data_IF_042575730348
#
_entry.id   IF_042575730348
#
_cell.length_a   1.000
_cell.length_b   1.000
_cell.length_c   1.000
_cell.angle_alpha   90.00
_cell.angle_beta   90.00
_cell.angle_gamma   90.00
#
_symmetry.space_group_name_H-M   'P 1'
#
loop_
_entity.id
_entity.type
_entity.pdbx_description
1 polymer ?
#
# COMPACT_ATOMS: atom_id res chain seq x y z
N UNK A 1 5.71 49.81 -45.04
CA UNK A 1 7.18 49.20 -45.25
C UNK A 1 7.61 47.98 -44.46
N UNK A 2 7.05 46.61 -45.36
CA UNK A 2 7.42 45.32 -44.83
C UNK A 2 8.45 44.89 -44.98
N UNK A 3 9.06 44.00 -43.52
CA UNK A 3 10.41 43.03 -43.94
C UNK A 3 10.23 42.07 -42.14
N UNK A 4 9.13 40.84 -42.73
CA UNK A 4 9.86 40.02 -42.97
C UNK A 4 11.01 39.60 -41.35
N UNK A 5 10.48 38.71 -40.48
CA UNK A 5 11.12 37.58 -40.30
C UNK A 5 10.34 36.39 -40.38
N UNK A 6 11.61 35.19 -41.22
CA UNK A 6 11.04 33.83 -41.59
C UNK A 6 10.82 32.91 -40.47
N UNK A 7 10.10 32.43 -41.19
CA UNK A 7 9.63 31.28 -40.34
C UNK A 7 10.78 29.83 -40.82
N UNK A 8 10.73 29.18 -39.59
CA UNK A 8 11.77 27.80 -40.13
C UNK A 8 10.85 26.64 -38.85
N UNK A 9 10.32 25.05 -40.02
CA UNK A 9 9.59 24.60 -39.48
C UNK A 9 10.52 22.85 -39.09
N UNK A 10 10.32 22.70 -38.79
CA UNK A 10 10.13 20.93 -38.30
C UNK A 10 10.68 19.98 -39.04
N UNK A 11 11.44 18.72 -38.32
CA UNK A 11 10.87 17.64 -38.45
C UNK A 11 12.07 16.56 -37.22
N UNK A 12 11.61 15.83 -36.54
CA UNK A 12 11.20 14.32 -36.20
C UNK A 12 11.87 13.16 -36.83
N UNK A 13 12.72 12.52 -36.15
CA UNK A 13 13.17 11.69 -36.49
C UNK A 13 13.22 10.38 -35.50
N UNK A 14 12.41 9.45 -35.23
CA UNK A 14 12.34 8.24 -34.51
C UNK A 14 13.66 7.31 -34.77
N UNK A 15 14.10 7.04 -33.99
CA UNK A 15 14.85 5.82 -33.63
C UNK A 15 15.18 4.99 -32.58
N UNK A 16 14.63 3.90 -32.14
CA UNK A 16 14.52 2.50 -32.95
C UNK A 16 15.44 1.75 -31.13
N UNK A 17 14.86 0.90 -29.99
CA UNK A 17 15.26 -0.21 -29.67
C UNK A 17 16.18 -1.07 -30.14
N UNK A 18 17.24 -1.37 -29.69
CA UNK A 18 17.27 -3.04 -29.55
C UNK A 18 18.61 -3.53 -29.29
N UNK A 19 18.82 -4.36 -28.21
CA UNK A 19 20.22 -5.21 -28.11
C UNK A 19 21.37 -5.17 -27.98
N UNK A 20 21.50 -5.37 -26.65
CA UNK A 20 23.17 -6.03 -26.20
C UNK A 20 23.26 -7.54 -24.93
N UNK A 21 22.62 -8.44 -25.49
CA UNK A 21 22.28 -9.64 -24.65
C UNK A 21 23.73 -10.17 -25.50
N UNK A 22 24.33 -9.95 -24.78
CA UNK A 22 26.02 -10.72 -24.76
C UNK A 22 26.15 -12.26 -24.81
N UNK A 23 25.75 -13.10 -25.85
CA UNK A 23 26.34 -14.37 -25.84
C UNK A 23 27.95 -15.45 -25.50
N UNK A 24 27.86 -16.11 -24.47
CA UNK A 24 29.54 -16.64 -24.92
C UNK A 24 28.06 -18.47 -24.79
N UNK A 25 28.28 -18.85 -25.86
CA UNK A 25 29.74 -19.36 -27.00
C UNK A 25 30.28 -20.59 -26.66
N UNK A 26 29.49 -21.98 -27.25
CA UNK A 26 30.20 -23.18 -27.64
C UNK A 26 29.49 -23.97 -28.60
N UNK A 27 29.49 -24.42 -29.65
CA UNK A 27 29.51 -25.09 -30.26
C UNK A 27 29.12 -26.59 -30.18
N UNK A 28 27.69 -27.23 -30.84
CA UNK A 28 28.32 -28.26 -32.18
C UNK A 28 27.39 -28.24 -32.98
N UNK A 29 27.39 -28.53 -34.11
CA UNK A 29 26.57 -28.96 -35.39
C UNK A 29 25.99 -30.28 -35.44
N UNK A 30 25.27 -30.54 -35.81
CA UNK A 30 24.70 -31.55 -36.47
C UNK A 30 23.21 -31.77 -37.22
N UNK A 31 23.36 -31.85 -38.65
CA UNK A 31 21.98 -31.83 -39.64
C UNK A 31 22.08 -33.01 -40.30
N UNK A 32 21.02 -33.85 -41.00
CA UNK A 32 20.19 -34.52 -40.49
C UNK A 32 19.94 -36.04 -41.10
N UNK A 33 18.62 -36.39 -40.65
CA UNK A 33 18.74 -38.16 -41.25
C UNK A 33 16.74 -37.41 -41.36
N UNK A 34 16.58 -37.83 -42.72
CA UNK A 34 14.93 -37.96 -42.92
C UNK A 34 14.99 -39.75 -42.74
N UNK A 35 13.98 -39.47 -41.85
CA UNK A 35 12.99 -40.95 -41.59
C UNK A 35 11.78 -40.73 -41.54
N UNK A 36 10.77 -41.34 -42.48
CA UNK A 36 9.41 -41.32 -42.91
C UNK A 36 8.92 -42.47 -41.95
N UNK A 37 8.11 -42.93 -40.98
CA UNK A 37 7.60 -43.87 -40.36
C UNK A 37 6.30 -43.46 -40.30
N UNK A 38 5.49 -43.90 -40.25
CA UNK A 38 3.65 -44.42 -40.37
C UNK A 38 3.16 -44.47 -38.83
N UNK A 39 2.40 -43.28 -38.44
CA UNK A 39 0.94 -43.65 -37.83
C UNK A 39 1.09 -44.83 -36.61
N UNK A 40 1.04 -44.11 -34.84
CA UNK A 40 0.49 -44.59 -34.65
C UNK A 40 -0.31 -43.65 -33.36
N UNK A 41 -1.62 -43.42 -33.73
CA UNK A 41 -3.23 -43.11 -32.98
C UNK A 41 -2.72 -43.16 -31.97
N UNK A 42 -2.60 -42.45 -30.78
CA UNK A 42 -3.69 -42.82 -29.58
C UNK A 42 -3.47 -41.51 -28.66
N UNK A 43 -4.99 -41.18 -28.85
CA UNK A 43 -5.22 -39.56 -28.09
C UNK A 43 -4.95 -40.11 -26.03
N UNK A 44 -4.32 -38.97 -25.69
CA UNK A 44 -4.27 -39.27 -24.72
C UNK A 44 -4.67 -38.04 -24.10
N UNK A 45 -6.03 -37.98 -23.86
CA UNK A 45 -7.20 -36.64 -23.33
C UNK A 45 -6.56 -36.51 -21.97
N UNK A 46 -5.63 -35.46 -22.29
CA UNK A 46 -5.82 -34.74 -20.24
C UNK A 46 -7.07 -33.90 -20.38
N UNK A 47 -7.77 -34.04 -19.79
CA UNK A 47 -8.96 -33.46 -18.81
C UNK A 47 -7.94 -32.81 -17.74
N UNK A 48 -7.86 -31.18 -18.62
CA UNK A 48 -8.01 -30.29 -17.79
C UNK A 48 -9.01 -30.12 -17.08
N UNK A 49 -9.41 -30.69 -15.92
CA UNK A 49 -10.67 -30.22 -14.71
C UNK A 49 -9.92 -28.78 -14.49
N UNK A 50 -11.06 -28.14 -14.16
CA UNK A 50 -10.76 -26.33 -13.51
C UNK A 50 -10.14 -26.56 -12.04
N UNK A 51 -9.29 -26.32 -12.16
CA UNK A 51 -8.44 -26.29 -10.98
C UNK A 51 -9.50 -24.89 -9.97
N UNK A 52 -10.80 -25.50 -9.29
CA UNK A 52 -11.19 -24.94 -8.43
C UNK A 52 -10.78 -23.92 -7.48
N UNK A 53 -10.02 -22.91 -7.60
CA UNK A 53 -9.56 -21.99 -6.65
C UNK A 53 -10.21 -22.09 -5.73
N UNK A 54 -10.05 -22.88 -4.39
CA UNK A 54 -10.54 -22.85 -3.03
C UNK A 54 -10.56 -21.25 -2.76
N UNK A 55 -11.60 -20.83 -2.84
CA UNK A 55 -11.68 -19.32 -2.27
C UNK A 55 -11.52 -19.69 -0.56
N UNK A 56 -10.36 -18.46 -0.34
CA UNK A 56 -9.86 -18.26 0.67
C UNK A 56 -10.01 -17.44 1.70
N UNK A 57 -11.68 -18.11 2.21
CA UNK A 57 -12.31 -17.03 3.16
C UNK A 57 -11.17 -17.20 4.56
N UNK A 58 -10.65 -16.23 5.33
CA UNK A 58 -10.47 -16.31 6.43
C UNK A 58 -10.44 -16.98 7.50
N UNK A 59 -10.36 -17.81 7.96
CA UNK A 59 -10.63 -19.02 8.77
C UNK A 59 -10.46 -18.07 10.04
N UNK A 60 -11.51 -18.41 11.28
CA UNK A 60 -11.92 -18.15 12.49
C UNK A 60 -10.29 -18.35 13.14
N UNK A 61 -9.69 -18.84 13.26
CA UNK A 61 -8.69 -19.02 13.68
C UNK A 61 -6.82 -18.73 13.77
N UNK A 62 -7.21 -17.75 12.56
CA UNK A 62 -6.21 -17.12 12.11
C UNK A 62 -5.98 -16.05 12.93
N UNK A 63 -4.57 -15.29 12.99
CA UNK A 63 -4.09 -14.14 14.05
C UNK A 63 -5.03 -13.21 13.51
N UNK A 64 -5.36 -11.88 14.03
CA UNK A 64 -5.53 -10.66 13.76
C UNK A 64 -5.19 -9.75 12.33
N UNK A 65 -3.56 -10.05 12.60
CA UNK A 65 -2.83 -9.91 11.64
C UNK A 65 -3.32 -10.81 9.89
N UNK A 66 -3.22 -11.89 10.02
CA UNK A 66 -3.46 -12.54 8.98
C UNK A 66 -4.56 -12.00 8.26
N UNK A 67 -5.65 -12.32 9.48
CA UNK A 67 -7.39 -12.09 8.34
C UNK A 67 -7.58 -10.34 8.05
N UNK A 68 -6.74 -9.34 8.38
CA UNK A 68 -6.51 -7.75 8.43
C UNK A 68 -5.81 -8.02 6.55
N UNK A 69 -4.47 -8.66 6.72
CA UNK A 69 -4.05 -8.62 5.55
C UNK A 69 -4.46 -9.82 4.49
N UNK A 70 -5.41 -11.31 4.49
CA UNK A 70 -6.39 -11.58 3.87
C UNK A 70 -6.78 -10.58 2.97
N UNK A 71 -7.22 -9.38 3.06
CA UNK A 71 -7.75 -8.22 2.10
C UNK A 71 -6.84 -7.54 1.63
N UNK A 72 -5.61 -7.70 1.33
CA UNK A 72 -5.01 -7.23 0.14
C UNK A 72 -4.78 -7.63 -0.89
N UNK A 73 -5.36 -6.82 -2.10
CA UNK A 73 -4.55 -7.05 -3.16
C UNK A 73 -3.82 -7.90 -3.37
N UNK A 74 -4.15 -8.86 -4.09
CA UNK A 74 -2.33 -9.64 -4.33
C UNK A 74 -2.10 -8.93 -5.75
N UNK A 75 -2.02 -8.33 -6.35
CA UNK A 75 -1.50 -7.34 -7.17
C UNK A 75 -0.58 -6.21 -6.91
N UNK A 76 -1.37 -6.06 -5.48
CA UNK A 76 -0.63 -4.46 -4.70
C UNK A 76 0.77 -4.01 -4.67
N UNK A 77 0.97 -2.84 -5.50
CA UNK A 77 2.66 -2.88 -5.19
C UNK A 77 2.77 -1.74 -4.25
N UNK A 78 1.62 -1.21 -3.49
CA UNK A 78 2.26 -0.57 -1.85
C UNK A 78 1.00 -0.90 -1.36
N UNK A 79 1.05 -1.08 0.17
CA UNK A 79 0.79 -1.36 1.57
C UNK A 79 0.95 -1.26 2.42
N UNK A 80 -0.11 -0.36 3.59
CA UNK A 80 0.54 -0.03 4.54
C UNK A 80 -0.54 -0.68 5.49
N UNK A 81 -0.12 -0.98 6.97
CA UNK A 81 -0.72 -1.75 7.81
C UNK A 81 -0.43 -0.70 9.52
N UNK A 82 -1.68 -0.25 9.78
CA UNK A 82 -1.33 0.91 10.88
C UNK A 82 -2.39 0.55 11.96
N UNK A 83 -1.37 0.76 13.31
CA UNK A 83 -2.81 0.67 14.33
C UNK A 83 -3.20 1.96 15.31
N UNK A 84 -4.56 1.81 14.91
CA UNK A 84 -5.65 3.49 14.86
C UNK A 84 -5.30 3.40 16.41
N UNK A 85 -5.27 2.60 17.28
CA UNK A 85 -5.31 2.84 18.63
C UNK A 85 -4.40 3.54 19.09
N UNK A 86 -3.27 3.80 18.30
CA UNK A 86 -2.58 4.66 19.15
C UNK A 86 -2.25 6.18 18.87
N UNK A 87 -3.15 6.37 17.40
CA UNK A 87 -3.42 8.19 17.34
C UNK A 87 -1.91 8.93 16.51
N UNK A 88 -1.19 8.01 15.93
CA UNK A 88 0.33 8.82 15.84
C UNK A 88 -0.24 9.29 14.54
N UNK A 89 0.41 10.68 14.54
CA UNK A 89 0.67 11.35 13.05
C UNK A 89 1.49 10.62 12.50
N UNK A 90 0.77 9.69 11.30
CA UNK A 90 1.37 8.94 10.60
C UNK A 90 2.00 9.55 9.31
N UNK A 91 1.30 11.17 8.97
CA UNK A 91 2.49 11.59 7.84
C UNK A 91 3.73 11.88 8.60
N UNK A 92 4.03 12.62 9.53
CA UNK A 92 4.93 12.98 10.24
C UNK A 92 6.13 11.70 10.49
N UNK A 93 5.85 10.74 11.01
CA UNK A 93 5.98 9.46 10.88
C UNK A 93 6.77 8.92 9.35
N UNK A 94 6.19 8.88 8.26
CA UNK A 94 6.67 8.65 6.96
C UNK A 94 7.31 9.58 6.60
N UNK A 95 7.18 11.07 6.86
CA UNK A 95 8.28 12.25 6.53
C UNK A 95 9.44 11.68 7.32
N UNK A 96 9.54 11.31 8.89
CA UNK A 96 10.66 10.74 8.90
C UNK A 96 11.66 9.88 8.90
N UNK A 97 10.61 8.62 8.01
CA UNK A 97 11.02 7.65 7.46
C UNK A 97 11.43 8.00 6.14
N UNK A 98 11.97 9.05 5.77
CA UNK A 98 12.16 8.89 3.83
C UNK A 98 11.28 8.57 3.19
N UNK A 99 9.81 8.89 3.29
CA UNK A 99 8.67 7.80 2.29
C UNK A 99 8.54 8.80 1.11
N UNK A 100 8.72 8.18 0.28
CA UNK A 100 8.04 8.87 -1.23
C UNK A 100 6.24 9.14 -0.90
N UNK A 101 6.21 10.64 -1.57
CA UNK A 101 4.72 11.28 -1.15
C UNK A 101 4.15 10.10 -1.69
N UNK A 102 4.12 9.58 -2.46
CA UNK A 102 2.88 8.44 -2.50
C UNK A 102 2.65 7.50 -1.64
N UNK A 103 3.01 7.06 -0.54
CA UNK A 103 3.56 6.35 0.99
C UNK A 103 3.30 7.46 1.51
N UNK A 104 3.35 8.53 1.94
CA UNK A 104 2.95 9.57 2.95
C UNK A 104 1.35 9.61 2.91
N UNK A 105 1.00 9.62 1.36
CA UNK A 105 -0.56 10.21 1.20
C UNK A 105 -1.14 8.96 1.11
N UNK A 106 -0.84 7.58 1.28
CA UNK A 106 -1.08 6.51 1.61
C UNK A 106 -1.72 6.62 3.11
N UNK A 107 -0.53 6.17 4.16
CA UNK A 107 -0.96 6.40 5.11
C UNK A 107 -1.63 7.79 6.10
N UNK A 108 -1.91 8.94 5.14
CA UNK A 108 -2.89 9.46 5.84
C UNK A 108 -3.68 9.13 5.44
N UNK A 109 -4.36 8.27 4.19
CA UNK A 109 -5.73 8.14 3.96
C UNK A 109 -6.24 7.19 4.62
N UNK A 110 -5.63 6.06 4.95
CA UNK A 110 -5.84 5.37 6.11
C UNK A 110 -6.33 5.58 7.78
N UNK A 111 -5.66 6.47 8.11
CA UNK A 111 -6.43 7.61 9.30
C UNK A 111 -7.75 7.43 8.99
N UNK A 112 -7.93 8.83 8.22
CA UNK A 112 -9.16 9.33 7.84
C UNK A 112 -9.98 9.35 7.66
N UNK A 113 -10.25 8.07 6.92
CA UNK A 113 -11.62 7.53 6.40
C UNK A 113 -12.17 6.60 7.58
N UNK A 114 -11.49 6.40 8.22
CA UNK A 114 -12.38 5.77 9.59
C UNK A 114 -13.03 6.69 10.51
N UNK A 115 -12.27 8.09 10.43
CA UNK A 115 -12.43 9.08 11.09
C UNK A 115 -13.46 10.10 10.98
N UNK A 116 -13.24 10.48 9.66
CA UNK A 116 -14.28 11.20 8.71
C UNK A 116 -15.76 10.39 8.69
N UNK A 117 -15.72 8.76 8.60
CA UNK A 117 -17.26 8.27 8.65
C UNK A 117 -17.83 8.51 10.60
N UNK A 118 -16.66 8.13 11.50
CA UNK A 118 -17.37 8.35 12.42
C UNK A 118 -17.67 10.23 12.58
N UNK A 119 -16.75 11.29 12.53
CA UNK A 119 -17.84 12.66 12.03
C UNK A 119 -19.05 12.35 11.40
N UNK A 120 -19.09 11.89 10.28
CA UNK A 120 -20.23 12.24 9.02
C UNK A 120 -21.79 11.11 10.13
N UNK A 121 -21.43 10.19 10.51
CA UNK A 121 -22.17 9.54 11.89
C UNK A 121 -23.00 9.81 12.73
N UNK A 122 -22.11 10.93 13.07
CA UNK A 122 -21.94 11.36 14.52
C UNK A 122 -23.40 12.64 14.40
N UNK A 123 -22.99 13.36 13.02
CA UNK A 123 -24.23 14.73 12.39
C UNK A 123 -25.48 13.98 12.50
N UNK A 124 -25.96 12.33 12.18
CA UNK A 124 -27.09 11.89 11.04
C UNK A 124 -27.62 11.29 12.86
N UNK A 125 -26.69 10.63 13.52
CA UNK A 125 -27.04 9.70 14.43
C UNK A 125 -26.17 10.25 15.76
N UNK A 126 -26.15 11.34 16.62
CA UNK A 126 -25.47 11.69 18.07
C UNK A 126 -25.08 10.83 18.62
N UNK A 127 -25.61 10.01 18.94
CA UNK A 127 -25.24 9.14 19.99
C UNK A 127 -24.83 7.53 19.56
N UNK A 128 -24.47 7.47 18.35
CA UNK A 128 -23.68 6.63 17.40
C UNK A 128 -22.35 6.52 17.63
N UNK A 129 -21.81 5.13 18.12
CA UNK A 129 -20.37 5.19 18.02
C UNK A 129 -19.77 4.10 17.65
N UNK A 130 -18.97 4.64 16.59
CA UNK A 130 -18.50 3.71 15.58
C UNK A 130 -17.59 3.57 16.45
N UNK A 131 -17.17 1.85 16.32
CA UNK A 131 -15.63 1.57 16.99
C UNK A 131 -14.64 1.00 16.41
N UNK A 132 -13.63 1.52 15.90
CA UNK A 132 -12.75 1.12 15.31
C UNK A 132 -11.48 0.23 16.19
N UNK A 133 -11.53 -0.90 15.77
CA UNK A 133 -10.41 -1.79 16.61
C UNK A 133 -9.14 -2.05 15.76
N UNK A 134 -8.12 -2.25 16.82
CA UNK A 134 -6.38 -2.60 16.26
C UNK A 134 -6.40 -1.95 14.80
N UNK A 135 -6.09 -2.85 13.68
CA UNK A 135 -5.23 -2.52 12.49
C UNK A 135 -6.26 -2.26 11.83
N UNK A 136 -5.55 -1.43 10.81
CA UNK A 136 -6.46 -0.77 9.62
C UNK A 136 -5.27 -1.24 8.54
N UNK A 137 -5.18 -1.49 7.15
CA UNK A 137 -4.71 -1.89 6.02
C UNK A 137 -5.36 -0.70 4.78
N UNK A 138 -4.44 -0.01 4.15
CA UNK A 138 -4.27 1.02 3.18
C UNK A 138 -3.09 0.12 1.95
N UNK A 139 -4.43 -0.06 0.39
CA UNK A 139 -3.37 -1.10 -0.32
C UNK A 139 -3.40 0.11 -1.53
N UNK A 140 -2.61 0.10 -2.74
CA UNK A 140 -2.49 0.80 -4.18
C UNK A 140 -2.10 -0.22 -4.90
N UNK A 141 -3.19 -0.45 -6.11
CA UNK A 141 -3.06 -1.34 -6.88
C UNK A 141 -1.46 -0.66 -8.03
N UNK A 142 -1.64 -1.49 -8.92
CA UNK A 142 -0.37 -0.82 -9.96
C UNK A 142 -0.76 0.41 -11.07
N UNK A 143 -1.90 0.69 -11.06
CA UNK A 143 -2.67 1.15 -11.97
C UNK A 143 -3.68 2.41 -11.58
N UNK A 144 -4.23 2.26 -9.81
CA UNK A 144 -5.03 2.38 -9.35
C UNK A 144 -4.55 3.40 -8.27
N UNK A 145 -5.34 4.89 -8.90
CA UNK A 145 -4.70 6.05 -8.62
C UNK A 145 -5.18 5.81 -6.71
N UNK A 146 -6.37 5.61 -6.20
CA UNK A 146 -7.39 5.70 -5.64
C UNK A 146 -6.87 4.15 -4.41
N UNK A 147 -6.32 4.40 -3.33
CA UNK A 147 -6.29 3.32 -2.06
C UNK A 147 -7.73 2.82 -1.95
N UNK A 148 -7.68 1.35 -1.44
CA UNK A 148 -8.39 0.62 -0.84
C UNK A 148 -8.10 0.33 0.42
N UNK A 149 -8.88 0.33 1.73
CA UNK A 149 -8.93 0.97 3.03
C UNK A 149 -9.57 -0.27 3.56
N UNK A 150 -8.92 -0.98 4.72
CA UNK A 150 -9.95 -2.15 5.63
C UNK A 150 -9.60 -1.59 6.46
N UNK A 151 -10.20 -1.50 7.49
CA UNK A 151 -10.49 -1.60 8.90
C UNK A 151 -11.09 -2.29 9.61
N UNK A 152 -10.52 -2.63 10.91
CA UNK A 152 -11.43 -3.73 11.49
C UNK A 152 -12.22 -2.72 12.45
N UNK A 153 -13.69 -3.28 12.94
CA UNK A 153 -14.86 -2.93 13.21
C UNK A 153 -15.01 -3.84 14.85
N UNK A 154 -15.65 -2.87 15.80
CA UNK A 154 -15.96 -3.51 16.93
C UNK A 154 -17.59 -3.51 16.75
N UNK A 155 -18.02 -4.62 17.63
CA UNK A 155 -18.94 -5.02 17.61
C UNK A 155 -19.40 -5.21 16.59
N UNK A 156 -19.79 -5.82 15.41
CA UNK A 156 -19.82 -6.87 14.70
C UNK A 156 -20.56 -6.18 13.49
N UNK A 157 -20.59 -6.87 12.42
CA UNK A 157 -21.19 -6.59 11.16
C UNK A 157 -22.28 -5.31 10.55
N UNK A 158 -23.02 -6.41 11.54
CA UNK A 158 -24.55 -6.13 11.70
C UNK A 158 -24.58 -5.20 12.43
N UNK A 159 -23.89 -4.80 13.54
CA UNK A 159 -24.40 -3.67 14.07
C UNK A 159 -23.64 -2.48 13.62
N UNK A 160 -22.55 -2.68 13.30
CA UNK A 160 -22.24 -0.99 12.25
C UNK A 160 -23.08 -1.22 11.14
N UNK A 161 -23.73 -1.91 10.48
CA UNK A 161 -24.39 -1.83 9.03
C UNK A 161 -25.63 -1.33 9.59
N UNK A 162 -26.32 -1.86 10.52
CA UNK A 162 -27.67 -0.98 11.29
C UNK A 162 -27.30 0.27 11.80
N UNK A 163 -25.97 0.78 12.18
CA UNK A 163 -25.63 1.85 12.82
C UNK A 163 -25.74 2.89 11.14
N UNK A 164 -25.11 2.42 10.38
CA UNK A 164 -25.03 3.40 8.87
C UNK A 164 -26.16 3.47 8.06
N UNK A 165 -27.17 2.08 8.17
CA UNK A 165 -28.77 2.64 7.80
C UNK A 165 -29.42 3.70 8.75
N UNK A 166 -29.42 3.66 9.62
CA UNK A 166 -29.72 4.92 10.46
C UNK A 166 -29.16 6.34 10.36
N UNK A 167 -27.62 5.79 9.66
CA UNK A 167 -27.16 7.47 8.99
C UNK A 167 -27.58 7.58 7.61
N UNK A 168 -28.44 6.57 7.31
CA UNK A 168 -28.90 7.05 5.47
C UNK A 168 -28.10 6.05 4.35
N UNK A 169 -27.37 5.72 5.30
CA UNK A 169 -26.62 4.45 3.97
C UNK A 169 -27.64 3.41 3.54
N UNK A 170 -27.53 2.94 2.14
CA UNK A 170 -28.56 1.89 1.11
C UNK A 170 -27.78 0.77 1.26
N UNK A 171 -28.35 -0.67 1.65
CA UNK A 171 -27.59 -1.50 1.30
C UNK A 171 -27.63 -1.83 0.01
N UNK A 172 -26.86 -2.76 -0.71
CA UNK A 172 -26.87 -3.47 -1.82
C UNK A 172 -25.64 -4.77 -1.74
N UNK A 173 -26.12 -5.74 -2.69
CA UNK A 173 -25.31 -6.46 -2.73
C UNK A 173 -24.87 -6.33 -4.03
N UNK A 174 -22.94 -6.68 -4.59
CA UNK A 174 -22.51 -6.66 -5.26
C UNK A 174 -21.32 -7.79 -5.19
N UNK A 175 -20.89 -8.70 -6.35
CA UNK A 175 -19.93 -9.83 -6.44
C UNK A 175 -19.92 -10.25 -5.44
N UNK A 176 -21.07 -10.26 -4.39
CA UNK A 176 -21.05 -11.54 -3.25
C UNK A 176 -21.22 -10.57 -1.86
N UNK A 177 -20.43 -9.44 -2.15
CA UNK A 177 -20.45 -8.57 -0.85
C UNK A 177 -21.12 -7.37 -0.64
N UNK A 178 -21.54 -7.33 0.52
CA UNK A 178 -22.80 -6.32 1.00
C UNK A 178 -22.06 -4.91 0.52
N UNK A 179 -22.47 -4.30 0.00
CA UNK A 179 -22.30 -2.90 -0.42
C UNK A 179 -23.07 -1.99 0.31
N UNK A 180 -22.56 -0.75 1.09
CA UNK A 180 -23.47 0.44 1.70
C UNK A 180 -23.25 1.56 0.97
N UNK A 181 -23.84 1.79 0.69
CA UNK A 181 -24.02 3.33 -0.50
C UNK A 181 -24.22 4.36 0.12
N UNK A 182 -23.56 5.55 0.69
CA UNK A 182 -23.69 6.72 1.44
C UNK A 182 -24.66 7.39 0.16
N UNK A 183 -25.83 7.96 0.96
CA UNK A 183 -26.57 8.91 0.24
C UNK A 183 -26.55 10.43 0.09
N UNK A 184 -25.11 10.52 1.01
CA UNK A 184 -24.98 12.15 0.87
C UNK A 184 -23.25 12.53 0.20
N UNK A 185 -22.26 13.08 0.75
CA UNK A 185 -20.98 13.67 0.10
C UNK A 185 -19.66 12.66 0.38
N UNK A 186 -20.37 11.50 1.55
CA UNK A 186 -18.76 10.58 1.67
C UNK A 186 -18.52 10.20 0.65
N UNK A 187 -17.46 10.29 0.54
CA UNK A 187 -16.31 10.13 -0.75
C UNK A 187 -16.12 8.65 -1.17
N UNK A 188 -16.60 7.65 -0.16
CA UNK A 188 -16.32 5.75 0.05
C UNK A 188 -17.62 5.51 0.14
N UNK A 189 -17.78 4.42 -0.63
CA UNK A 189 -18.86 3.34 -0.24
C UNK A 189 -18.26 2.27 0.60
N UNK A 190 -19.13 1.71 1.97
CA UNK A 190 -18.26 1.07 2.34
C UNK A 190 -18.50 -1.10 2.36
N UNK A 191 -17.64 -1.88 2.26
CA UNK A 191 -18.11 -3.06 1.76
C UNK A 191 -17.66 -3.81 3.14
N UNK A 192 -18.89 -4.54 3.38
CA UNK A 192 -18.42 -5.54 4.12
C UNK A 192 -17.90 -6.94 4.29
N UNK A 193 -16.45 -7.04 4.80
CA UNK A 193 -16.12 -7.63 4.26
C UNK A 193 -16.11 -9.02 5.23
N UNK A 194 -15.88 -9.56 5.91
CA UNK A 194 -16.52 -10.68 7.21
C UNK A 194 -16.62 -10.08 9.04
N UNK A 195 -17.04 -10.61 9.58
CA UNK A 195 -17.80 -10.13 10.74
C UNK A 195 -16.97 -9.04 11.60
N UNK A 196 -15.44 -8.96 11.23
CA UNK A 196 -14.45 -7.70 11.72
C UNK A 196 -13.97 -6.83 10.98
N UNK A 197 -14.71 -7.19 9.87
CA UNK A 197 -13.86 -5.64 8.64
C UNK A 197 -14.97 -5.17 8.00
N UNK A 198 -14.22 -4.23 7.23
CA UNK A 198 -15.12 -3.06 6.19
C UNK A 198 -14.15 -2.63 5.57
N UNK A 199 -14.36 -2.51 4.20
CA UNK A 199 -13.28 -1.84 3.17
C UNK A 199 -13.94 -0.90 2.64
N UNK A 200 -13.46 0.42 2.61
CA UNK A 200 -13.69 1.67 2.11
C UNK A 200 -13.22 1.83 0.87
N UNK A 201 -14.41 2.05 -0.44
CA UNK A 201 -13.96 1.59 -1.77
C UNK A 201 -14.42 3.28 -2.28
N UNK A 202 -13.59 4.19 -2.69
CA UNK A 202 -13.49 5.11 -3.37
C UNK A 202 -15.15 5.45 -4.42
N UNK A 203 -15.93 6.19 -4.16
CA UNK A 203 -16.78 6.51 -5.45
C UNK A 203 -16.49 7.00 -6.71
N UNK A 204 -15.52 8.05 -6.45
CA UNK A 204 -15.09 9.23 -7.43
C UNK A 204 -13.82 8.48 -8.40
N UNK A 205 -13.10 7.57 -7.97
CA UNK A 205 -11.88 7.17 -9.06
C UNK A 205 -12.53 6.50 -10.54
N UNK A 206 -12.58 6.58 -11.88
CA UNK A 206 -12.61 5.87 -12.74
C UNK A 206 -11.69 4.31 -11.98
N UNK A 207 -12.49 3.07 -12.09
CA UNK A 207 -11.87 1.78 -11.93
C UNK A 207 -11.68 1.13 -10.19
N UNK A 208 -12.52 2.11 -9.36
CA UNK A 208 -12.82 1.36 -7.66
C UNK A 208 -13.88 0.90 -8.09
N UNK A 209 -13.26 -0.26 -8.52
CA UNK A 209 -14.38 -1.76 -8.49
C UNK A 209 -14.21 -2.66 -7.13
N UNK A 210 -14.76 -3.32 -6.56
CA UNK A 210 -14.69 -4.19 -5.82
C UNK A 210 -13.78 -5.47 -6.66
N UNK A 211 -13.17 -5.66 -7.71
CA UNK A 211 -12.44 -5.95 -8.39
C UNK A 211 -11.06 -6.76 -7.33
N UNK A 212 -9.84 -5.15 -6.76
CA UNK A 212 -9.48 -5.80 -5.56
C UNK A 212 -9.15 -6.94 -4.44
N UNK A 213 -10.82 -6.59 -3.73
CA UNK A 213 -11.49 -7.18 -2.67
C UNK A 213 -11.78 -8.60 -3.23
N UNK A 214 -12.40 -8.56 -4.75
CA UNK A 214 -12.61 -10.39 -4.64
C UNK A 214 -11.12 -11.00 -5.32
N UNK A 215 -10.30 -10.38 -5.82
CA UNK A 215 -9.19 -10.48 -5.40
C UNK A 215 -8.50 -11.38 -4.60
N UNK A 216 -7.79 -10.47 -3.65
CA UNK A 216 -7.89 -10.81 -2.77
C UNK A 216 -8.64 -12.08 -1.40
N UNK A 217 -10.19 -12.07 -2.03
CA UNK A 217 -10.72 -13.21 -1.48
C UNK A 217 -10.80 -14.37 -2.50
N UNK A 218 -10.11 -14.54 -3.71
CA UNK A 218 -9.88 -15.45 -4.47
C UNK A 218 -8.92 -16.00 -4.89
N UNK A 219 -7.89 -15.25 -4.53
CA UNK A 219 -6.43 -15.85 -4.95
C UNK A 219 -5.12 -16.04 -4.10
N UNK A 220 -4.52 -16.91 -4.30
CA UNK A 220 -3.39 -16.88 -2.95
C UNK A 220 -2.61 -15.62 -2.98
N UNK A 221 -2.17 -15.92 -1.41
CA UNK A 221 -1.23 -14.65 -0.98
C UNK A 221 0.15 -14.03 -1.58
N UNK A 222 -0.39 -13.06 -1.55
CA UNK A 222 1.36 -12.40 -2.61
C UNK A 222 1.90 -12.50 -1.88
N UNK A 223 3.55 -12.21 -2.60
CA UNK A 223 4.47 -11.95 -1.78
C UNK A 223 4.23 -11.02 -0.96
N UNK A 224 3.73 -9.77 -1.40
CA UNK A 224 3.62 -8.21 -0.09
C UNK A 224 2.79 -9.00 1.02
N UNK A 225 1.75 -9.61 0.70
CA UNK A 225 1.25 -10.03 2.12
C UNK A 225 2.05 -11.14 2.75
N UNK A 226 2.70 -11.82 2.35
CA UNK A 226 3.58 -12.93 3.35
C UNK A 226 4.36 -11.58 4.14
N UNK A 227 5.39 -10.70 3.41
CA UNK A 227 6.34 -9.87 4.08
C UNK A 227 5.77 -9.83 5.07
N UNK A 228 4.75 -8.56 4.89
CA UNK A 228 3.95 -7.97 5.95
C UNK A 228 3.06 -8.79 7.42
N UNK A 229 2.99 -10.05 6.84
CA UNK A 229 2.13 -11.28 7.85
C UNK A 229 3.56 -11.08 8.95
N UNK A 230 4.80 -11.55 8.13
CA UNK A 230 5.82 -11.97 9.06
C UNK A 230 6.29 -10.76 9.70
N UNK A 231 6.46 -9.62 9.27
CA UNK A 231 7.00 -8.18 9.99
C UNK A 231 5.51 -8.03 11.22
N UNK A 232 4.06 -8.40 10.32
CA UNK A 232 3.57 -8.23 11.82
C UNK A 232 3.40 -8.85 12.93
N UNK A 233 3.74 -10.15 12.68
CA UNK A 233 4.15 -11.40 13.59
C UNK A 233 5.24 -11.33 14.48
N UNK A 234 6.09 -10.25 13.70
CA UNK A 234 7.38 -9.97 14.69
C UNK A 234 7.16 -10.07 15.96
N UNK A 235 7.95 -9.74 17.41
CA UNK A 235 8.33 -9.26 18.09
C UNK A 235 9.67 -8.27 18.44
N UNK A 236 9.52 -7.02 19.14
CA UNK A 236 8.35 -6.64 19.21
C UNK A 236 7.22 -6.29 18.02
N UNK A 237 6.09 -6.64 18.32
CA UNK A 237 5.14 -6.20 17.11
C UNK A 237 5.01 -4.61 16.52
N UNK A 238 5.11 -4.25 15.27
CA UNK A 238 5.26 -2.84 14.81
C UNK A 238 3.32 -2.69 14.92
N UNK A 239 3.55 -1.22 15.31
CA UNK A 239 2.76 -0.39 15.07
C UNK A 239 1.85 0.21 13.49
N UNK A 240 3.02 0.64 12.86
CA UNK A 240 2.96 0.97 11.76
C UNK A 240 3.93 0.02 10.28
N UNK A 241 3.69 -0.85 9.59
CA UNK A 241 4.37 -1.63 8.68
C UNK A 241 4.01 -1.38 7.02
N UNK A 242 5.12 -0.44 6.62
CA UNK A 242 4.61 -0.23 5.29
C UNK A 242 6.00 -0.78 3.83
N UNK A 243 5.15 -1.39 3.19
CA UNK A 243 6.10 -1.83 1.97
C UNK A 243 5.02 -1.59 0.88
N UNK A 244 6.52 -0.72 -0.15
CA UNK A 244 5.90 -0.18 -1.68
C UNK A 244 7.14 -0.95 -2.72
N UNK A 245 6.67 -1.00 -3.94
CA UNK A 245 7.66 -1.50 -4.99
C UNK A 245 7.62 -0.86 -6.39
N UNK A 246 8.17 -0.60 -7.31
CA UNK A 246 7.92 -0.08 -8.37
C UNK A 246 8.98 0.95 -8.16
N UNK A 247 8.70 1.97 -9.68
CA UNK A 247 9.31 3.34 -9.62
C UNK A 247 8.25 4.01 -8.95
N UNK A 248 9.27 4.70 -7.34
CA UNK A 248 8.43 5.68 -6.82
C UNK A 248 9.04 6.88 -6.94
N UNK A 249 8.42 7.67 -7.23
CA UNK A 249 9.13 9.27 -7.36
C UNK A 249 9.15 9.82 -5.64
N UNK A 250 10.92 10.81 -5.83
CA UNK A 250 11.05 10.95 -4.43
C UNK A 250 11.65 12.43 -4.40
N UNK A 251 10.81 13.46 -3.42
CA UNK A 251 11.00 15.12 -3.82
C UNK A 251 12.67 15.64 -3.12
N UNK A 252 13.05 14.48 -2.61
CA UNK A 252 14.56 14.59 -1.98
C UNK A 252 15.80 13.61 -3.36
N UNK A 253 15.67 12.23 -3.82
CA UNK A 253 15.65 12.02 -4.75
C UNK A 253 16.21 12.80 -6.42
N UNK A 254 17.18 12.36 -7.17
CA UNK A 254 17.25 12.70 -8.34
C UNK A 254 16.44 11.45 -8.77
N UNK A 255 16.53 10.60 -8.30
CA UNK A 255 16.58 9.13 -8.85
C UNK A 255 15.12 8.41 -8.74
N UNK A 256 14.07 7.81 -8.86
CA UNK A 256 13.43 7.20 -8.44
C UNK A 256 13.40 6.11 -7.68
N UNK A 257 12.97 5.86 -6.46
CA UNK A 257 12.83 4.55 -5.40
C UNK A 257 12.45 3.01 -6.61
N UNK A 258 13.55 2.02 -6.31
CA UNK A 258 12.89 1.05 -7.44
C UNK A 258 11.70 0.10 -5.65
N UNK A 259 12.09 0.54 -4.70
CA UNK A 259 11.06 0.14 -3.41
C UNK A 259 11.32 0.64 -2.34
N UNK A 260 10.63 0.80 -1.30
CA UNK A 260 10.36 1.61 0.06
C UNK A 260 9.62 0.34 0.67
N UNK A 261 10.46 0.25 2.16
CA UNK A 261 9.86 -0.16 3.31
C UNK A 261 10.34 0.16 4.75
N UNK A 262 9.15 0.57 5.41
CA UNK A 262 9.16 1.00 6.47
C UNK A 262 8.84 0.26 7.80
N UNK A 263 9.07 0.25 9.15
CA UNK A 263 8.38 -0.39 10.14
C UNK A 263 8.91 0.50 11.37
N UNK A 264 7.38 0.69 11.76
CA UNK A 264 7.68 1.52 13.43
C UNK A 264 7.52 0.41 14.53
N UNK A 265 8.23 0.40 15.16
CA UNK A 265 7.90 -0.64 16.69
C UNK A 265 7.99 -0.09 17.88
N UNK A 266 7.17 -0.25 18.94
CA UNK A 266 7.45 0.52 20.29
C UNK A 266 8.68 -0.06 20.99
N UNK A 267 9.59 0.97 21.48
CA UNK A 267 10.54 1.52 22.03
C UNK A 267 10.41 1.50 23.38
N UNK A 268 11.29 1.48 24.20
CA UNK A 268 11.38 2.00 25.81
C UNK A 268 10.67 3.04 26.08
N UNK A 269 9.67 2.18 27.37
CA UNK A 269 9.17 2.94 28.08
C UNK A 269 8.09 3.59 27.53
N UNK A 270 7.42 3.66 26.01
CA UNK A 270 6.57 3.79 25.00
C UNK A 270 7.21 4.68 24.01
N UNK A 271 8.24 4.51 23.67
CA UNK A 271 9.19 5.41 22.72
C UNK A 271 8.56 4.49 21.58
N UNK A 272 9.40 5.04 20.42
CA UNK A 272 9.29 4.49 18.97
C UNK A 272 10.38 3.99 18.35
N UNK A 273 10.92 3.16 17.33
CA UNK A 273 11.81 2.65 16.82
C UNK A 273 11.45 2.46 15.11
N UNK A 274 11.97 3.79 14.65
CA UNK A 274 11.29 3.95 13.10
C UNK A 274 12.62 3.52 12.65
N UNK A 275 12.07 2.30 11.24
CA UNK A 275 13.11 2.15 10.50
C UNK A 275 12.68 1.49 9.20
N UNK A 276 13.70 2.22 8.19
CA UNK A 276 13.04 2.26 7.03
C UNK A 276 14.58 1.71 5.89
N UNK A 277 13.90 1.13 4.76
CA UNK A 277 15.02 0.88 3.89
C UNK A 277 14.11 1.24 2.46
N UNK A 278 15.24 2.27 1.92
CA UNK A 278 14.74 2.81 0.67
C UNK A 278 16.00 2.47 -0.51
N UNK A 279 15.30 1.57 -1.25
CA UNK A 279 16.31 1.34 -2.68
C UNK A 279 16.14 2.06 -3.79
N UNK A 280 17.13 3.21 -4.01
CA UNK A 280 17.26 4.18 -5.00
C UNK A 280 17.46 3.00 -6.15
N UNK A 281 17.19 3.67 -7.62
CA UNK A 281 17.62 3.35 -8.93
C UNK A 281 18.57 3.78 -9.14
N UNK A 282 18.97 5.15 -8.25
CA UNK A 282 20.34 5.56 -8.74
C UNK A 282 21.21 5.27 -7.48
N UNK A 283 22.13 6.37 -7.63
CA UNK A 283 23.27 6.57 -6.56
C UNK A 283 22.91 6.05 -4.98
N UNK A 284 23.07 5.74 -3.93
CA UNK A 284 22.52 5.18 -2.59
C UNK A 284 23.35 6.33 -1.62
N UNK A 285 24.68 6.96 -1.95
CA UNK A 285 25.35 7.79 -1.21
C UNK A 285 24.34 8.96 -1.79
N UNK A 286 23.93 9.79 -3.00
CA UNK A 286 23.59 10.74 -3.54
C UNK A 286 21.97 10.93 -2.77
N UNK A 287 21.35 9.89 -2.27
CA UNK A 287 19.92 9.87 -1.85
C UNK A 287 20.51 10.03 -0.12
N UNK A 288 21.21 9.11 0.58
CA UNK A 288 21.28 9.58 1.51
C UNK A 288 21.92 10.60 1.96
N UNK A 289 22.66 11.22 1.25
CA UNK A 289 23.66 12.62 1.42
C UNK A 289 22.18 13.75 1.20
N UNK A 290 21.06 13.39 0.13
CA UNK A 290 19.87 14.43 0.06
C UNK A 290 19.23 14.83 1.05
N UNK A 291 18.91 13.08 1.79
CA UNK A 291 17.65 13.27 2.92
C UNK A 291 18.44 13.78 3.90
N UNK A 292 19.52 13.49 4.34
CA UNK A 292 20.22 14.04 5.26
C UNK A 292 20.37 15.82 5.49
N UNK A 293 20.65 16.45 4.13
CA UNK A 293 20.71 17.98 4.42
C UNK A 293 19.16 18.39 3.74
N UNK A 294 17.77 17.73 3.70
CA UNK A 294 16.65 18.34 3.00
C UNK A 294 16.47 19.24 3.94
N UNK A 295 15.57 19.70 3.27
CA UNK A 295 14.66 21.23 4.04
C UNK A 295 13.72 20.60 4.21
N UNK A 296 13.28 21.34 5.83
CA UNK A 296 11.70 21.06 6.41
C UNK A 296 11.44 22.21 6.56
N UNK A 297 10.17 22.58 5.41
CA UNK A 297 9.81 23.89 5.00
C UNK A 297 8.74 23.54 5.48
N UNK A 298 8.28 24.48 6.32
CA UNK A 298 6.97 24.95 7.02
C UNK A 298 6.23 24.27 8.32
N UNK A 299 7.79 23.40 8.38
CA UNK A 299 7.90 22.53 10.00
C UNK A 299 7.80 23.23 11.45
N UNK A 300 7.41 23.08 12.21
CA UNK A 300 7.69 23.72 13.83
C UNK A 300 8.95 23.44 13.64
N UNK A 301 9.81 24.25 15.01
CA UNK A 301 11.32 24.04 15.35
C UNK A 301 11.37 22.52 15.49
N UNK A 302 10.59 22.06 16.55
CA UNK A 302 10.69 21.17 17.50
C UNK A 302 10.95 19.79 16.88
N UNK A 303 9.75 19.68 15.50
CA UNK A 303 9.49 18.74 14.21
C UNK A 303 10.59 18.56 13.68
N UNK A 304 11.59 19.81 13.15
CA UNK A 304 12.41 19.85 12.46
C UNK A 304 13.73 19.52 13.13
N UNK A 305 13.56 19.72 14.46
CA UNK A 305 15.11 19.23 15.45
C UNK A 305 14.58 17.67 15.05
N UNK A 306 13.50 16.98 15.37
CA UNK A 306 13.32 15.88 15.37
C UNK A 306 13.44 14.97 13.86
N UNK A 307 13.35 15.68 12.72
CA UNK A 307 13.85 15.23 11.47
C UNK A 307 15.11 15.17 11.11
N UNK A 308 16.27 16.43 12.17
CA UNK A 308 17.72 16.30 12.00
C UNK A 308 18.43 15.34 12.62
N UNK A 309 17.66 14.40 13.91
CA UNK A 309 18.19 13.14 14.57
C UNK A 309 17.92 11.96 13.35
N UNK A 310 17.55 11.74 12.22
CA UNK A 310 17.34 10.76 11.44
C UNK A 310 18.36 10.11 10.96
N UNK A 311 19.26 9.14 11.31
CA UNK A 311 20.02 8.54 10.75
C UNK A 311 19.87 8.01 9.74
N UNK A 312 20.71 8.45 8.55
CA UNK A 312 20.44 7.74 7.37
C UNK A 312 22.31 6.91 6.87
N UNK A 313 21.96 5.75 6.53
CA UNK A 313 23.42 4.82 6.27
C UNK A 313 23.08 3.83 4.81
N UNK A 314 23.85 4.08 4.47
CA UNK A 314 23.95 3.72 3.00
C UNK A 314 24.90 2.25 3.19
N UNK A 315 23.54 0.81 2.74
CA UNK A 315 24.37 -0.44 3.06
C UNK A 315 23.97 -1.18 1.50
N UNK A 316 25.35 -1.20 0.68
CA UNK A 316 25.33 -1.68 -0.53
C UNK A 316 24.52 -0.53 -1.68
N UNK A 317 22.76 -1.56 -2.02
CA UNK A 317 22.24 -0.52 -2.74
C UNK A 317 21.46 -0.07 -2.10
N UNK A 318 21.24 -0.11 -0.47
CA UNK A 318 19.93 -0.08 -0.10
C UNK A 318 20.37 1.43 0.71
N UNK A 319 19.54 2.45 1.23
CA UNK A 319 19.63 3.70 2.35
C UNK A 319 18.72 2.73 3.03
N UNK A 320 19.31 3.00 4.35
CA UNK A 320 18.82 2.63 5.72
C UNK A 320 18.13 3.65 6.49
N UNK A 321 17.26 4.06 7.00
CA UNK A 321 16.87 5.28 7.95
C UNK A 321 16.54 4.46 9.20
N UNK A 322 17.26 5.84 10.07
CA UNK A 322 16.56 5.14 11.72
C UNK A 322 16.58 6.32 12.52
N UNK A 323 15.44 6.04 13.37
CA UNK A 323 15.20 7.33 14.48
C UNK A 323 14.56 6.68 15.38
N UNK A 324 15.43 6.58 17.25
CA UNK A 324 14.38 6.25 18.07
C UNK A 324 13.89 7.60 18.94
N UNK A 325 12.84 7.24 19.20
CA UNK A 325 12.20 8.57 19.62
C UNK A 325 11.27 8.27 21.20
N UNK A 326 11.94 9.00 21.73
CA UNK A 326 11.57 8.97 23.24
C UNK A 326 10.11 9.25 23.38
N UNK A 327 9.58 8.80 24.75
CA UNK A 327 8.44 8.45 24.83
C UNK A 327 7.80 10.07 25.29
N UNK A 328 8.07 10.96 25.83
CA UNK A 328 8.07 12.31 25.63
C UNK A 328 7.88 12.65 24.67
N UNK A 329 8.49 12.59 23.39
CA UNK A 329 8.36 13.22 21.87
C UNK A 329 7.39 12.35 21.55
N UNK A 330 6.97 11.21 21.76
CA UNK A 330 5.90 10.46 20.96
C UNK A 330 4.49 11.41 21.53
N UNK A 331 4.16 11.68 22.53
CA UNK A 331 3.45 12.42 23.21
C UNK A 331 2.96 13.33 22.98
N UNK A 332 4.34 14.49 22.80
CA UNK A 332 4.34 15.85 22.81
C UNK A 332 4.19 16.09 21.11
N UNK A 333 4.45 15.19 20.13
CA UNK A 333 4.80 15.69 18.82
C UNK A 333 4.33 14.73 18.03
N UNK A 334 3.54 13.31 18.78
CA UNK A 334 3.00 11.99 17.29
C UNK A 334 1.89 11.92 17.84
N UNK A 335 1.39 11.84 19.31
CA UNK A 335 0.08 11.61 19.56
C UNK A 335 -1.04 12.78 19.10
N UNK A 336 -1.77 12.53 18.09
CA UNK A 336 -3.05 13.53 17.77
C UNK A 336 -4.08 13.35 19.14
N UNK A 337 -4.11 14.40 19.62
CA UNK A 337 -5.77 14.50 20.41
C UNK A 337 -6.64 13.72 19.97
N UNK A 338 -7.71 12.94 21.14
CA UNK A 338 -8.40 12.42 20.56
C UNK A 338 -9.72 13.23 20.45
#
# INVERSE_FOLDING_TARGET
MASHRRLGAAAVAAGVLAGLLGSVGCSSRSEPASGRVEETTEAATAATGPATASAKAPTATASAEARLLAWLDPDATTAAAVDLGRHLDLALIAYLAGAPPQVEDLVRKVADAPSDLAELVALDVPDAKLRWEGLALASLGPLDGTPILVAAIGGGKDAFAATLAAAGFSRDVREGFEVLEPRGAFPHRIVLLDDGHVAFVSRRSIGSGLSPLSAARDLPASPLERRMLDAMEARPRPVVEIAAAGPLPHLDAPDPLAGFHATVTPWQEGGLDVRAELMPTGDPESLAAALSNRKTPGMDERTAALARQVAFTVEGNVVRARLQIPATTVRDLLERPR
#
